data_IF_194799480894
#
_entry.id   IF_194799480894
#
_cell.length_a   1.000
_cell.length_b   1.000
_cell.length_c   1.000
_cell.angle_alpha   90.00
_cell.angle_beta   90.00
_cell.angle_gamma   90.00
#
_symmetry.space_group_name_H-M   'P 1'
#
loop_
_entity.id
_entity.type
_entity.pdbx_description
1 polymer ?
#
# COMPACT_ATOMS: atom_id res chain seq x y z
N UNK A 1 -10.46 8.01 5.85
CA UNK A 1 -10.80 8.38 4.60
C UNK A 1 -11.99 9.41 4.16
N UNK A 2 -12.66 9.44 5.76
CA UNK A 2 -14.01 10.03 5.54
C UNK A 2 -14.15 11.49 4.96
N UNK A 3 -13.64 12.64 4.89
CA UNK A 3 -13.60 13.61 4.47
C UNK A 3 -13.66 13.65 2.61
N UNK A 4 -13.42 12.37 1.58
CA UNK A 4 -13.41 12.59 0.38
C UNK A 4 -12.27 13.10 -0.60
N UNK A 5 -11.60 14.11 0.35
CA UNK A 5 -11.18 15.33 -0.09
C UNK A 5 -9.61 15.16 -0.37
N UNK A 6 -9.06 14.02 -0.57
CA UNK A 6 -7.86 13.36 -1.18
C UNK A 6 -7.96 12.19 -1.76
N UNK A 7 -7.18 12.02 -3.18
CA UNK A 7 -7.07 10.89 -4.09
C UNK A 7 -5.86 10.38 -3.59
N UNK A 8 -5.49 9.37 -3.30
CA UNK A 8 -4.53 8.41 -3.24
C UNK A 8 -4.15 7.81 -4.46
N UNK A 9 -2.96 7.98 -4.91
CA UNK A 9 -2.34 6.98 -6.30
C UNK A 9 -0.80 6.41 -5.88
N UNK A 10 -0.85 5.75 -6.51
CA UNK A 10 0.39 4.53 -6.85
C UNK A 10 1.02 5.04 -8.04
N UNK A 11 2.12 5.10 -8.40
CA UNK A 11 3.34 5.38 -9.88
C UNK A 11 3.21 4.08 -10.05
N UNK A 12 3.89 3.86 -11.90
CA UNK A 12 4.54 2.57 -12.12
C UNK A 12 5.94 2.43 -11.35
N UNK A 13 6.32 2.77 -10.29
CA UNK A 13 7.71 3.09 -9.66
C UNK A 13 6.71 2.37 -8.18
N UNK A 14 5.76 2.21 -7.90
CA UNK A 14 5.21 1.78 -6.80
C UNK A 14 5.57 2.94 -5.85
N UNK A 15 5.63 4.07 -6.13
CA UNK A 15 5.62 5.39 -5.30
C UNK A 15 4.08 5.49 -4.70
N UNK A 16 3.55 5.41 -3.74
CA UNK A 16 2.31 6.14 -2.93
C UNK A 16 2.67 7.64 -3.16
N UNK A 17 2.03 8.21 -3.51
CA UNK A 17 1.49 9.44 -3.53
C UNK A 17 -0.24 10.48 -3.10
N UNK A 18 -0.15 11.32 -2.72
CA UNK A 18 -1.60 11.89 -2.20
C UNK A 18 -2.08 13.35 -2.77
N UNK A 19 -3.08 13.22 -3.58
CA UNK A 19 -3.37 14.63 -4.19
C UNK A 19 -4.53 15.14 -3.59
N UNK A 20 -4.34 16.33 -2.36
CA UNK A 20 -5.05 17.15 -2.11
C UNK A 20 -6.56 17.96 -2.52
N UNK A 21 -7.34 17.86 -2.90
CA UNK A 21 -7.93 18.19 -4.23
C UNK A 21 -8.92 19.79 -3.67
N UNK A 22 -8.26 20.21 -2.55
CA UNK A 22 -8.40 21.23 -1.72
C UNK A 22 -7.49 22.77 -2.26
N UNK A 23 -5.94 21.77 -3.24
CA UNK A 23 -5.18 22.87 -3.16
C UNK A 23 -4.99 22.79 -4.70
N UNK A 24 -5.41 24.69 -4.83
CA UNK A 24 -5.13 24.66 -6.34
C UNK A 24 -3.63 24.59 -7.12
N UNK A 25 -3.16 24.53 -5.86
CA UNK A 25 -1.77 23.62 -6.93
C UNK A 25 -1.73 22.35 -7.26
N UNK A 26 -2.15 21.95 -7.83
CA UNK A 26 -2.09 20.16 -8.12
C UNK A 26 -1.48 19.29 -8.60
N UNK A 27 -0.12 19.53 -7.62
CA UNK A 27 1.36 18.19 -7.46
C UNK A 27 0.56 17.34 -6.61
N UNK A 28 0.92 15.63 -6.61
CA UNK A 28 0.76 15.03 -6.22
C UNK A 28 1.76 14.90 -4.55
N UNK A 29 1.88 14.92 -3.78
CA UNK A 29 2.74 14.76 -2.57
C UNK A 29 3.27 13.16 -2.19
N UNK A 30 4.26 12.87 -3.19
CA UNK A 30 4.79 11.75 -3.26
C UNK A 30 4.95 11.17 -1.57
N UNK A 31 5.00 10.24 -1.05
CA UNK A 31 5.64 9.80 0.50
C UNK A 31 6.83 8.96 0.17
N UNK A 32 7.13 8.05 -0.77
CA UNK A 32 8.02 7.21 -1.01
C UNK A 32 9.01 8.36 -2.43
N UNK A 33 10.04 8.12 -1.99
CA UNK A 33 11.58 8.40 -2.82
C UNK A 33 12.40 7.24 -3.28
N UNK A 34 12.05 6.45 -3.79
CA UNK A 34 12.87 5.34 -3.90
C UNK A 34 12.05 3.96 -5.28
N UNK A 35 12.85 4.21 -6.44
CA UNK A 35 14.40 3.60 -6.27
C UNK A 35 15.01 3.64 -7.44
N UNK A 36 15.52 4.83 -7.69
CA UNK A 36 16.73 4.94 -8.85
C UNK A 36 17.80 4.59 -8.87
N UNK A 37 18.21 4.12 -7.05
CA UNK A 37 19.27 3.38 -7.48
C UNK A 37 19.02 1.55 -6.86
N UNK A 38 17.78 1.17 -7.10
CA UNK A 38 18.01 -0.42 -7.04
C UNK A 38 17.21 -0.68 -8.50
N UNK A 39 17.82 -0.57 -9.53
CA UNK A 39 17.64 -1.66 -10.34
C UNK A 39 18.82 -1.54 -11.68
N UNK A 40 19.85 -0.98 -11.37
CA UNK A 40 20.75 -1.67 -12.28
C UNK A 40 20.46 -3.23 -13.20
N UNK A 41 19.85 -4.00 -12.47
CA UNK A 41 19.33 -5.46 -12.96
C UNK A 41 18.18 -4.89 -13.46
N UNK A 42 18.27 -4.93 -14.70
CA UNK A 42 17.22 -5.02 -15.79
C UNK A 42 15.96 -5.98 -15.42
N UNK A 43 15.00 -5.03 -15.66
CA UNK A 43 13.46 -5.51 -15.34
C UNK A 43 13.56 -6.66 -16.37
N UNK A 44 14.22 -7.90 -16.11
CA UNK A 44 14.18 -9.12 -16.49
C UNK A 44 12.87 -9.79 -16.77
N UNK A 45 12.46 -9.84 -18.30
CA UNK A 45 11.07 -10.26 -18.27
C UNK A 45 11.01 -11.73 -17.95
N UNK A 46 9.96 -11.51 -16.89
CA UNK A 46 9.44 -13.01 -16.40
C UNK A 46 8.85 -13.64 -15.00
N UNK A 47 8.83 -12.34 -13.91
CA UNK A 47 8.01 -12.40 -12.93
C UNK A 47 7.06 -12.08 -13.05
N UNK A 48 5.91 -12.57 -12.87
CA UNK A 48 4.86 -11.35 -12.69
C UNK A 48 4.40 -10.83 -11.63
N UNK A 49 4.44 -9.43 -12.23
CA UNK A 49 5.14 -7.98 -11.34
C UNK A 49 3.52 -7.97 -11.07
N UNK A 50 3.06 -8.01 -9.51
CA UNK A 50 2.33 -8.30 -8.48
C UNK A 50 1.80 -6.50 -8.31
N UNK A 51 0.80 -6.22 -9.12
CA UNK A 51 0.50 -4.49 -8.73
C UNK A 51 0.21 -4.23 -7.69
N UNK A 52 0.57 -2.88 -7.47
CA UNK A 52 0.40 -1.87 -6.00
C UNK A 52 -0.95 -2.01 -6.14
N UNK A 53 -1.82 -2.50 -4.80
CA UNK A 53 -3.01 -2.45 -4.51
C UNK A 53 -3.49 -1.53 -3.65
N UNK A 54 -4.78 -0.88 -3.38
CA UNK A 54 -5.11 0.55 -2.32
C UNK A 54 -6.21 -0.19 -1.61
N UNK A 55 -6.74 -0.03 -0.93
CA UNK A 55 -8.06 -0.42 -0.28
C UNK A 55 -8.47 0.68 1.28
N UNK A 56 -9.34 0.86 1.62
CA UNK A 56 -9.62 1.98 2.45
C UNK A 56 -10.23 0.59 3.59
N UNK A 57 -10.29 0.83 4.90
CA UNK A 57 -11.39 0.53 5.93
C UNK A 57 -11.53 1.07 7.07
N UNK A 58 -12.04 1.15 7.78
CA UNK A 58 -12.15 2.23 9.20
C UNK A 58 -11.40 3.26 9.06
N UNK A 59 -11.93 4.10 8.24
CA UNK A 59 -11.41 5.18 7.84
C UNK A 59 -9.69 5.40 7.37
N UNK A 60 -9.44 3.82 8.14
CA UNK A 60 -7.66 4.26 7.15
C UNK A 60 -7.48 3.85 5.74
N UNK A 61 -6.38 3.85 5.66
CA UNK A 61 -5.59 3.22 4.30
C UNK A 61 -4.78 2.63 3.73
N UNK A 62 -4.80 1.08 3.40
CA UNK A 62 -4.19 0.51 3.02
C UNK A 62 -3.46 0.26 1.86
N UNK A 63 -2.00 0.08 1.46
CA UNK A 63 -1.25 0.28 0.63
C UNK A 63 -0.72 -1.34 0.42
N UNK A 64 -0.31 -2.00 -0.92
CA UNK A 64 0.33 -2.99 -0.64
C UNK A 64 1.73 -2.77 -1.76
N UNK A 65 2.89 -2.91 -1.76
CA UNK A 65 3.94 -2.43 -2.02
C UNK A 65 4.77 -3.47 -2.20
N UNK A 66 5.29 -4.51 -2.93
CA UNK A 66 6.27 -5.68 -2.52
C UNK A 66 5.61 -6.57 -2.00
N UNK A 67 6.18 -7.12 -0.60
CA UNK A 67 5.75 -7.76 0.34
C UNK A 67 5.23 -6.99 1.34
N UNK A 68 4.82 -6.20 1.30
CA UNK A 68 4.58 -5.63 2.42
C UNK A 68 3.22 -4.54 2.18
N UNK A 69 2.43 -4.22 3.58
CA UNK A 69 0.80 -3.43 3.70
C UNK A 69 1.20 -2.23 4.48
N UNK A 70 1.35 -1.01 3.67
CA UNK A 70 1.77 -0.03 4.33
C UNK A 70 -0.46 0.71 5.15
N UNK A 71 -0.23 1.28 6.22
CA UNK A 71 -1.24 1.88 6.47
C UNK A 71 -1.18 3.33 6.98
N UNK A 72 -1.97 3.87 6.67
CA UNK A 72 -1.86 4.87 7.03
C UNK A 72 -3.02 5.53 7.62
N UNK A 73 -3.64 6.65 8.83
CA UNK A 73 -4.67 6.93 9.11
C UNK A 73 -4.05 8.76 8.82
N UNK A 74 -5.53 9.68 9.08
CA UNK A 74 -5.91 10.85 9.38
C UNK A 74 -6.37 11.47 8.21
N UNK A 75 -6.44 12.70 8.32
CA UNK A 75 -6.37 13.66 7.28
C UNK A 75 -4.89 14.33 6.30
N UNK A 76 -4.31 13.98 7.17
CA UNK A 76 -2.94 14.08 6.72
C UNK A 76 -1.73 12.10 6.39
N UNK A 77 -2.35 11.64 6.11
CA UNK A 77 -2.30 10.28 5.40
C UNK A 77 -0.86 9.85 6.54
N UNK A 78 -0.98 9.85 7.47
CA UNK A 78 0.45 9.16 8.29
C UNK A 78 0.61 8.07 8.36
N UNK A 79 1.68 7.23 8.14
CA UNK A 79 2.01 5.74 8.29
C UNK A 79 2.29 5.59 9.29
N UNK A 80 0.68 4.42 10.03
CA UNK A 80 1.12 4.40 11.47
C UNK A 80 1.34 2.86 11.68
N UNK A 81 1.21 2.05 10.35
CA UNK A 81 1.89 0.53 10.41
C UNK A 81 2.52 0.12 9.30
N UNK A 82 2.58 -1.06 9.23
CA UNK A 82 3.61 -1.80 8.04
C UNK A 82 3.42 -3.35 8.50
N UNK A 83 2.27 -3.90 7.92
CA UNK A 83 2.48 -4.92 7.44
C UNK A 83 3.57 -6.33 6.75
N UNK A 84 4.61 -6.69 7.33
CA UNK A 84 5.17 -7.29 6.09
C UNK A 84 4.86 -8.97 6.26
N UNK A 85 4.76 -9.49 4.96
CA UNK A 85 4.87 -10.90 4.79
C UNK A 85 5.96 -12.15 5.31
N UNK A 86 5.13 -12.57 5.41
CA UNK A 86 5.83 -14.19 5.49
C UNK A 86 7.25 -14.41 4.46
N UNK A 87 8.20 -14.91 5.46
CA UNK A 87 9.99 -14.76 4.45
C UNK A 87 9.40 -15.79 3.51
N UNK A 88 9.94 -15.73 2.26
CA UNK A 88 9.31 -16.80 1.20
C UNK A 88 8.22 -16.21 0.19
N UNK A 89 7.03 -15.84 1.00
CA UNK A 89 6.27 -15.76 0.11
C UNK A 89 5.90 -14.64 -0.99
N UNK A 90 7.16 -14.09 -1.52
CA UNK A 90 7.49 -13.28 -2.62
C UNK A 90 6.51 -11.52 -2.35
N UNK A 91 6.17 -11.42 -3.70
CA UNK A 91 5.34 -10.24 -3.06
C UNK A 91 4.05 -10.58 -3.34
N UNK A 92 2.97 -9.33 -2.50
CA UNK A 92 1.84 -9.40 -2.41
C UNK A 92 1.19 -9.07 -3.89
N UNK A 93 0.60 -9.93 -4.26
CA UNK A 93 -0.69 -10.10 -5.48
C UNK A 93 -1.91 -9.85 -4.70
N UNK A 94 -2.64 -9.63 -4.08
CA UNK A 94 -3.77 -9.14 -3.46
C UNK A 94 -3.75 -9.28 -2.09
N UNK A 95 -4.88 -8.36 -1.58
CA UNK A 95 -5.44 -8.61 -0.43
C UNK A 95 -6.52 -7.65 -0.45
N UNK A 96 -7.06 -8.49 0.60
CA UNK A 96 -8.67 -8.23 1.17
C UNK A 96 -8.83 -8.08 2.67
N UNK A 97 -9.80 -7.22 3.21
CA UNK A 97 -9.99 -7.03 4.78
C UNK A 97 -11.84 -7.03 4.94
N UNK A 98 -11.95 -7.86 5.50
CA UNK A 98 -13.22 -8.42 5.82
C UNK A 98 -13.33 -8.60 7.53
N UNK A 99 -14.11 -7.53 8.18
CA UNK A 99 -14.04 -7.48 9.56
C UNK A 99 -13.38 -6.80 10.28
N UNK A 100 -12.52 -7.98 11.42
CA UNK A 100 -11.53 -7.19 11.93
C UNK A 100 -10.34 -8.37 11.38
N UNK A 101 -10.49 -8.61 9.87
CA UNK A 101 -9.36 -9.27 9.19
C UNK A 101 -8.74 -8.95 7.93
N UNK A 102 -7.38 -9.07 7.92
CA UNK A 102 -6.74 -8.66 6.50
C UNK A 102 -6.24 -10.04 6.13
N UNK A 103 -6.13 -10.21 4.93
CA UNK A 103 -5.92 -11.12 3.97
C UNK A 103 -4.79 -11.07 2.98
N UNK A 104 -3.66 -11.34 2.81
CA UNK A 104 -3.05 -11.39 1.81
C UNK A 104 -2.35 -12.31 0.97
N UNK A 105 -2.46 -12.29 -0.36
CA UNK A 105 -2.49 -12.93 -1.17
C UNK A 105 -0.90 -13.07 -1.73
N UNK A 106 -0.10 -14.37 -1.83
CA UNK A 106 1.19 -14.05 -2.47
C UNK A 106 1.15 -14.53 -3.66
N UNK A 107 2.32 -14.14 -4.27
CA UNK A 107 3.16 -14.95 -5.68
C UNK A 107 3.44 -15.58 -5.11
N UNK A 108 4.27 -16.38 -3.99
CA UNK A 108 5.17 -17.58 -3.89
C UNK A 108 4.12 -18.42 -3.50
N UNK A 109 4.56 -20.02 -3.08
CA UNK A 109 4.15 -20.94 -2.34
C UNK A 109 3.35 -21.26 -1.84
N UNK A 110 2.02 -20.70 -2.62
CA UNK A 110 0.29 -20.77 -2.19
C UNK A 110 0.14 -20.03 -0.58
N UNK A 111 1.01 -19.46 -0.19
CA UNK A 111 1.00 -18.82 1.57
C UNK A 111 0.11 -18.38 1.18
N UNK A 112 -1.09 -17.41 2.29
CA UNK A 112 -1.26 -16.64 2.37
C UNK A 112 -1.39 -15.71 4.16
N UNK A 113 -1.14 -14.43 4.48
CA UNK A 113 -0.74 -14.03 5.68
C UNK A 113 -2.50 -13.37 6.17
N UNK A 114 -2.90 -13.55 7.34
CA UNK A 114 -3.81 -12.87 8.33
C UNK A 114 -2.95 -11.94 9.22
N UNK A 115 -4.22 -11.28 9.05
CA UNK A 115 -3.81 -9.88 10.10
C UNK A 115 -4.54 -9.38 11.01
N UNK A 116 -4.91 -9.06 12.45
CA UNK A 116 -5.87 -8.62 12.22
C UNK A 116 -5.92 -7.00 11.81
N UNK A 117 -6.83 -6.55 11.51
CA UNK A 117 -6.63 -5.30 10.82
C UNK A 117 -6.18 -3.98 12.24
N UNK A 118 -5.38 -3.42 11.93
CA UNK A 118 -4.92 -2.43 12.92
C UNK A 118 -6.20 -1.46 12.82
N UNK A 119 -6.22 -1.22 14.73
CA UNK A 119 -7.87 -0.23 14.58
C UNK A 119 -7.90 1.12 14.62
N UNK A 120 -8.87 1.85 13.91
CA UNK A 120 -8.60 3.12 13.62
C UNK A 120 -8.14 3.78 14.64
N UNK A 121 -7.87 5.23 14.47
CA UNK A 121 -7.34 5.86 15.30
C UNK A 121 -8.38 6.46 16.21
N UNK A 122 -8.28 6.66 17.46
CA UNK A 122 -8.78 6.88 18.50
C UNK A 122 -9.01 8.43 18.62
N UNK A 123 -9.66 9.40 17.39
CA UNK A 123 -9.74 10.67 17.98
C UNK A 123 -10.41 11.68 18.70
#
# INVERSE_FOLDING_TARGET
>A
MEDGRSICVINQYDDLGFLDLRKNAAGVRWRSRSKLTMSGKTKALSEETCHPKLATHGGQLFASTGDTISVFNGPDHVLTSTLRGSNGGGAICDFSIGGDRLFALHSEENVFDVWETPPPAII
#
